data_IF_688482392006
#
_entry.id   IF_688482392006
#
_cell.length_a   1.000
_cell.length_b   1.000
_cell.length_c   1.000
_cell.angle_alpha   90.00
_cell.angle_beta   90.00
_cell.angle_gamma   90.00
#
_symmetry.space_group_name_H-M   'P 1'
#
loop_
_entity.id
_entity.type
_entity.pdbx_description
1 polymer ?
#
# COMPACT_ATOMS: atom_id res chain seq x y z
N UNK A 1 -14.07 -5.19 22.05
CA UNK A 1 -13.69 -4.36 21.31
C UNK A 1 -12.40 -3.93 22.14
N UNK A 2 -11.20 -4.02 21.56
CA UNK A 2 -10.00 -4.13 22.34
C UNK A 2 -9.46 -2.17 22.68
N UNK A 3 -9.37 -1.94 23.78
CA UNK A 3 -8.27 -0.39 23.72
C UNK A 3 -7.57 0.19 22.96
N UNK A 4 -7.70 1.10 22.51
CA UNK A 4 -6.79 1.69 21.57
C UNK A 4 -5.18 1.56 21.83
N UNK A 5 -4.48 1.39 23.18
CA UNK A 5 -3.42 1.46 23.16
C UNK A 5 -2.87 0.17 22.92
N UNK A 6 -3.80 -1.21 23.83
CA UNK A 6 -3.70 -2.57 23.57
C UNK A 6 -3.33 -3.11 22.00
N UNK A 7 -4.61 -2.04 21.03
CA UNK A 7 -4.47 -2.25 19.71
C UNK A 7 -3.12 -1.61 19.24
N UNK A 8 -2.53 -0.67 19.73
CA UNK A 8 -1.55 0.00 19.31
C UNK A 8 -0.23 -1.37 19.81
N UNK A 9 -0.02 -1.42 20.76
CA UNK A 9 1.06 -2.14 21.52
C UNK A 9 1.05 -3.72 20.73
N UNK A 10 -0.23 -4.33 19.90
CA UNK A 10 -0.49 -5.86 19.26
C UNK A 10 -0.65 -5.41 17.66
N UNK A 11 -1.70 -5.47 17.35
CA UNK A 11 -2.13 -5.37 15.95
C UNK A 11 -1.40 -4.07 14.91
N UNK A 12 -1.57 -3.40 15.98
CA UNK A 12 -0.97 -2.09 14.78
C UNK A 12 0.47 -2.15 14.80
N UNK A 13 1.13 -2.35 15.83
CA UNK A 13 2.64 -2.71 15.88
C UNK A 13 3.12 -4.41 15.20
N UNK A 14 2.90 -5.08 14.94
CA UNK A 14 3.02 -6.14 14.20
C UNK A 14 2.40 -6.40 12.91
N UNK A 15 1.53 -5.80 12.45
CA UNK A 15 0.99 -5.09 10.97
C UNK A 15 2.48 -4.59 10.58
N UNK A 16 2.56 -2.97 11.33
CA UNK A 16 4.06 -2.27 11.12
C UNK A 16 5.37 -2.81 10.69
N UNK A 17 5.22 -3.75 11.72
CA UNK A 17 6.85 -4.47 10.97
C UNK A 17 6.26 -5.61 9.57
N UNK A 18 5.68 -6.19 9.73
CA UNK A 18 5.12 -6.37 8.30
C UNK A 18 5.15 -5.38 7.46
N UNK A 19 4.75 -4.16 7.47
CA UNK A 19 4.85 -3.39 6.33
C UNK A 19 6.03 -3.06 5.94
N UNK A 20 7.07 -2.43 7.36
CA UNK A 20 8.50 -2.21 7.10
C UNK A 20 9.11 -3.73 6.23
N UNK A 21 9.13 -4.44 6.56
CA UNK A 21 9.71 -6.00 5.61
C UNK A 21 9.24 -6.17 4.26
N UNK A 22 7.55 -6.28 3.61
CA UNK A 22 7.07 -6.77 3.25
C UNK A 22 6.81 -6.04 2.27
N UNK A 23 5.68 -5.09 2.72
CA UNK A 23 4.77 -4.00 2.61
C UNK A 23 3.41 -4.46 1.86
N UNK A 24 2.94 -5.12 0.94
CA UNK A 24 2.05 -5.83 0.16
C UNK A 24 0.93 -5.93 0.83
N UNK A 25 -0.21 -5.15 0.77
CA UNK A 25 -1.45 -5.67 1.40
C UNK A 25 -2.10 -5.21 3.44
N UNK A 26 -0.53 -4.62 3.49
CA UNK A 26 -0.56 -3.52 4.85
C UNK A 26 -2.17 -3.07 5.09
N UNK A 27 -2.05 -2.14 4.14
CA UNK A 27 -3.54 -1.16 4.50
C UNK A 27 -4.68 -2.23 4.52
N UNK A 28 -4.70 -3.57 3.86
CA UNK A 28 -5.91 -4.35 4.08
C UNK A 28 -6.21 -5.23 5.60
N UNK A 29 -4.94 -5.29 6.26
CA UNK A 29 -4.14 -5.61 7.18
C UNK A 29 -5.20 -4.91 8.30
N UNK A 30 -4.40 -3.77 8.06
CA UNK A 30 -5.03 -2.95 9.17
C UNK A 30 -6.16 -2.43 8.97
N UNK A 31 -7.05 -2.65 7.87
CA UNK A 31 -8.45 -2.15 7.91
C UNK A 31 -8.85 -3.37 8.28
N UNK A 32 -8.45 -5.07 8.13
CA UNK A 32 -8.99 -6.19 8.88
C UNK A 32 -8.93 -5.97 10.43
N UNK A 33 -7.80 -5.32 11.02
CA UNK A 33 -7.54 -5.52 12.68
C UNK A 33 -8.42 -4.74 12.99
N UNK A 34 -8.54 -3.27 12.35
CA UNK A 34 -9.58 -2.62 12.41
C UNK A 34 -11.19 -2.74 13.01
N UNK A 35 -11.80 -3.80 11.88
CA UNK A 35 -12.91 -3.77 11.39
C UNK A 35 -12.64 -5.56 12.48
N UNK A 36 -11.86 -6.73 12.98
CA UNK A 36 -12.03 -7.78 13.76
C UNK A 36 -12.10 -7.46 15.01
N UNK A 37 -10.89 -6.43 15.20
CA UNK A 37 -10.42 -6.07 16.62
C UNK A 37 -11.08 -4.83 17.58
N UNK A 38 -11.32 -3.76 16.74
CA UNK A 38 -12.04 -2.33 17.48
C UNK A 38 -13.22 -2.00 17.22
N UNK A 39 -13.83 -2.87 16.21
CA UNK A 39 -15.30 -3.06 15.85
C UNK A 39 -15.89 -1.97 15.01
N UNK A 40 -14.59 -1.51 14.30
CA UNK A 40 -15.00 -0.31 13.63
C UNK A 40 -15.88 -0.55 12.30
N UNK A 41 -17.30 0.07 11.32
CA UNK A 41 -17.37 -0.11 10.16
C UNK A 41 -16.29 -0.11 9.34
N UNK A 42 -16.31 -0.80 8.30
CA UNK A 42 -15.13 -0.96 7.22
C UNK A 42 -15.01 0.31 6.76
N UNK A 43 -15.65 1.45 6.27
CA UNK A 43 -15.49 3.45 6.18
C UNK A 43 -14.44 3.52 7.03
N UNK A 44 -15.24 3.54 8.24
CA UNK A 44 -13.97 4.32 9.40
C UNK A 44 -12.56 3.09 9.54
N UNK A 45 -12.81 1.80 9.47
CA UNK A 45 -11.77 0.60 9.27
C UNK A 45 -10.41 1.50 8.59
N UNK A 46 -10.99 1.69 6.91
CA UNK A 46 -10.27 1.45 5.89
C UNK A 46 -9.66 3.07 6.11
N UNK A 47 -10.53 4.34 6.40
CA UNK A 47 -9.81 5.68 6.66
C UNK A 47 -8.47 5.25 7.50
N UNK A 48 -9.02 4.91 9.06
CA UNK A 48 -7.61 4.79 10.37
C UNK A 48 -6.26 4.02 9.33
N UNK A 49 -6.76 2.85 8.59
CA UNK A 49 -5.92 1.86 7.85
C UNK A 49 -4.87 2.55 6.97
N UNK A 50 -5.90 3.51 6.24
CA UNK A 50 -4.74 4.35 4.89
C UNK A 50 -3.75 5.46 5.75
N UNK A 51 -4.44 6.42 7.24
CA UNK A 51 -3.30 6.87 8.16
C UNK A 51 -2.46 6.02 8.62
N UNK A 52 -2.61 5.01 9.50
CA UNK A 52 -1.47 4.32 9.78
C UNK A 52 -0.53 3.55 9.05
N UNK A 53 -0.86 3.16 7.48
CA UNK A 53 0.04 3.15 6.44
C UNK A 53 1.08 4.05 5.87
N UNK A 54 0.23 5.32 5.47
CA UNK A 54 1.06 6.58 5.82
C UNK A 54 1.76 7.09 7.11
N UNK A 55 1.80 6.13 7.71
CA UNK A 55 2.27 7.00 9.06
C UNK A 55 3.51 6.02 9.18
N UNK A 56 3.89 4.42 8.74
CA UNK A 56 4.27 3.67 8.53
C UNK A 56 5.52 3.48 7.35
N UNK A 57 5.03 4.36 6.08
CA UNK A 57 5.81 5.08 5.12
C UNK A 57 6.23 6.16 5.42
N UNK A 58 6.00 6.88 6.38
CA UNK A 58 6.74 8.12 6.51
C UNK A 58 8.06 8.05 7.59
N UNK A 59 7.70 6.81 8.65
CA UNK A 59 8.47 5.77 9.64
C UNK A 59 9.85 5.49 8.27
N UNK A 60 9.53 4.51 7.50
CA UNK A 60 10.25 4.20 6.50
C UNK A 60 11.52 5.06 6.08
N UNK A 61 10.89 6.18 5.45
CA UNK A 61 11.56 6.99 4.68
C UNK A 61 12.47 7.96 5.39
N UNK A 62 11.88 8.47 6.48
CA UNK A 62 12.79 8.83 7.62
C UNK A 62 13.83 7.96 8.06
N UNK A 63 13.36 6.86 8.69
CA UNK A 63 14.91 5.70 8.78
C UNK A 63 15.75 5.82 7.80
N UNK A 64 15.44 5.58 6.35
CA UNK A 64 15.96 5.42 5.30
C UNK A 64 16.85 6.71 5.05
N UNK A 65 16.09 8.03 5.06
CA UNK A 65 16.57 9.06 4.93
C UNK A 65 18.12 9.28 6.17
N UNK A 66 18.06 9.28 7.35
CA UNK A 66 19.46 8.91 8.61
C UNK A 66 20.06 8.16 7.48
N UNK A 67 19.74 7.10 7.19
CA UNK A 67 20.87 5.84 6.63
C UNK A 67 21.37 6.73 5.27
N UNK A 68 21.08 7.39 4.63
CA UNK A 68 21.72 8.09 3.64
C UNK A 68 21.44 7.26 2.23
N UNK A 69 20.61 6.41 2.55
CA UNK A 69 20.35 5.74 1.48
C UNK A 69 18.90 6.28 0.37
N UNK A 70 18.59 7.62 0.79
CA UNK A 70 17.16 7.89 -0.15
C UNK A 70 17.68 8.91 -1.71
N UNK A 71 17.17 7.99 -2.57
CA UNK A 71 17.81 8.81 -3.91
C UNK A 71 16.31 10.03 -4.16
N UNK A 72 17.00 11.45 -3.33
CA UNK A 72 15.58 12.56 -3.37
C UNK A 72 15.17 12.69 -4.43
N UNK A 73 15.73 13.01 -6.00
CA UNK A 73 15.13 12.76 -7.17
C UNK A 73 14.25 11.39 -7.76
N UNK A 74 14.70 10.53 -7.30
CA UNK A 74 13.77 9.69 -8.00
C UNK A 74 12.65 9.24 -7.28
N UNK A 75 12.74 9.62 -5.61
CA UNK A 75 11.29 9.74 -4.88
C UNK A 75 10.22 10.63 -5.54
N UNK A 76 11.06 12.02 -5.74
CA UNK A 76 10.71 12.93 -5.96
C UNK A 76 9.50 12.75 -7.17
N UNK A 77 10.63 12.56 -8.61
CA UNK A 77 9.16 11.63 -9.41
C UNK A 77 8.85 10.78 -9.24
N UNK A 78 8.93 9.63 -8.72
CA UNK A 78 7.97 8.57 -8.04
C UNK A 78 6.63 9.49 -7.03
N UNK A 79 6.68 10.06 -5.84
CA UNK A 79 5.61 10.66 -5.54
C UNK A 79 5.03 11.61 -6.78
N UNK A 80 4.99 12.48 -8.01
CA UNK A 80 4.77 12.83 -8.80
C UNK A 80 3.81 11.81 -9.70
N UNK A 81 4.49 10.92 -10.14
CA UNK A 81 4.11 9.50 -10.48
C UNK A 81 2.99 8.93 -10.13
N UNK A 82 2.94 8.51 -8.50
CA UNK A 82 1.51 8.37 -7.99
C UNK A 82 0.53 9.13 -7.84
N UNK A 83 1.04 10.89 -7.60
CA UNK A 83 -0.34 11.81 -7.43
C UNK A 83 -0.87 11.25 -9.00
N UNK A 84 -0.17 11.66 -10.09
CA UNK A 84 -1.09 11.89 -11.26
C UNK A 84 -1.73 10.02 -11.31
N UNK A 85 -1.31 9.32 -11.14
CA UNK A 85 -2.22 7.84 -11.06
C UNK A 85 -3.46 7.13 -10.20
N UNK A 86 -2.56 8.04 -9.19
CA UNK A 86 -4.05 8.32 -7.97
C UNK A 86 -5.18 9.16 -8.10
N UNK A 87 -4.71 9.83 -8.58
CA UNK A 87 -5.86 11.19 -9.12
C UNK A 87 -6.98 10.43 -10.04
N UNK A 88 -6.10 10.19 -11.45
CA UNK A 88 -6.87 9.21 -12.81
C UNK A 88 -7.45 8.22 -12.11
N UNK A 89 -6.91 7.12 -11.61
CA UNK A 89 -7.45 6.10 -10.90
C UNK A 89 -8.75 6.60 -10.39
N UNK A 90 -8.73 7.53 -8.93
CA UNK A 90 -9.73 7.62 -8.62
C UNK A 90 -11.21 8.01 -9.69
N UNK A 91 -10.38 9.14 -10.68
CA UNK A 91 -11.91 9.75 -11.50
C UNK A 91 -12.14 8.72 -12.18
N UNK A 92 -11.60 7.40 -12.97
CA UNK A 92 -12.10 6.71 -13.53
C UNK A 92 -12.93 5.56 -13.40
N UNK A 93 -12.75 5.53 -12.07
CA UNK A 93 -13.68 4.89 -10.69
C UNK A 93 -14.69 5.29 -10.60
N UNK A 94 -14.88 6.42 -10.46
CA UNK A 94 -16.32 7.19 -10.57
C UNK A 94 -17.16 7.68 -11.19
N UNK A 95 -16.45 7.20 -12.69
CA UNK A 95 -16.91 7.79 -14.21
C UNK A 95 -17.23 6.94 -14.76
N UNK A 96 -16.22 5.77 -14.68
CA UNK A 96 -16.82 4.51 -15.85
C UNK A 96 -16.98 3.39 -14.68
N UNK A 97 -17.33 3.16 -13.36
CA UNK A 97 -17.78 2.40 -12.66
C UNK A 97 -17.05 1.17 -13.20
N UNK A 98 -16.95 -0.27 -11.87
CA UNK A 98 -16.23 -1.32 -11.64
C UNK A 98 -15.80 -2.14 -12.65
N UNK A 99 -16.84 -1.79 -13.66
CA UNK A 99 -17.14 -2.83 -15.24
C UNK A 99 -15.42 -2.81 -16.06
N UNK A 100 -15.01 -1.40 -16.05
CA UNK A 100 -13.72 -1.00 -16.68
C UNK A 100 -12.57 -1.52 -15.75
N UNK A 101 -12.56 -1.34 -14.74
CA UNK A 101 -11.81 -1.46 -13.72
C UNK A 101 -10.99 -3.13 -13.19
N UNK A 102 -12.04 -3.61 -13.35
CA UNK A 102 -11.88 -4.98 -13.18
C UNK A 102 -10.70 -5.60 -14.00
N UNK A 103 -11.53 -5.87 -15.64
CA UNK A 103 -10.41 -6.29 -16.38
C UNK A 103 -9.03 -5.74 -16.42
N UNK A 104 -8.72 -4.36 -16.32
CA UNK A 104 -7.71 -3.73 -16.36
C UNK A 104 -6.48 -4.22 -15.30
N UNK A 105 -7.29 -4.64 -14.24
CA UNK A 105 -6.35 -4.72 -13.00
C UNK A 105 -6.02 -6.32 -12.99
N UNK A 106 -6.57 -7.33 -13.69
CA UNK A 106 -6.40 -8.40 -14.06
C UNK A 106 -5.26 -8.46 -15.04
N UNK A 107 -5.29 -8.01 -16.06
CA UNK A 107 -4.31 -7.82 -17.49
C UNK A 107 -2.93 -7.38 -16.78
N UNK A 108 -3.01 -6.01 -15.78
CA UNK A 108 -1.88 -5.55 -15.21
C UNK A 108 -1.26 -6.36 -14.58
N UNK A 109 -2.06 -7.24 -13.65
CA UNK A 109 -1.12 -8.28 -12.80
C UNK A 109 -0.87 -9.37 -13.62
N UNK A 110 -1.78 -10.13 -14.41
CA UNK A 110 -0.77 -11.17 -15.51
C UNK A 110 0.25 -10.24 -15.95
N UNK A 111 0.28 -9.74 -16.54
CA UNK A 111 1.50 -8.65 -17.13
C UNK A 111 2.30 -8.57 -16.30
N UNK A 112 2.37 -7.95 -14.80
CA UNK A 112 3.42 -8.17 -14.01
C UNK A 112 4.30 -9.12 -13.55
N UNK A 113 3.14 -10.03 -13.62
CA UNK A 113 3.64 -11.66 -13.29
C UNK A 113 4.55 -12.30 -14.02
N UNK A 114 4.25 -12.08 -15.66
CA UNK A 114 4.90 -12.58 -16.68
C UNK A 114 6.24 -11.94 -16.86
N UNK A 115 6.01 -10.21 -16.66
CA UNK A 115 7.68 -9.26 -16.32
C UNK A 115 8.37 -10.21 -15.22
N UNK A 116 8.34 -10.22 -14.21
CA UNK A 116 8.39 -11.00 -12.90
C UNK A 116 8.93 -12.09 -13.61
N UNK A 117 8.14 -13.42 -13.74
CA UNK A 117 8.82 -14.39 -14.73
C UNK A 117 9.86 -14.05 -15.53
N UNK A 118 9.55 -13.68 -16.48
CA UNK A 118 11.01 -13.37 -17.54
C UNK A 118 11.92 -12.68 -16.55
N UNK A 119 12.06 -11.99 -15.81
CA UNK A 119 13.40 -11.51 -15.57
C UNK A 119 14.01 -12.20 -14.58
N UNK A 120 13.23 -13.55 -13.54
CA UNK A 120 13.74 -14.20 -13.02
C UNK A 120 14.27 -15.88 -13.85
N UNK A 121 14.39 -15.85 -14.95
CA UNK A 121 14.41 -16.76 -15.89
C UNK A 121 15.10 -16.12 -16.53
N UNK A 122 15.82 -15.19 -16.87
CA UNK A 122 16.50 -14.22 -17.82
C UNK A 122 16.49 -13.79 -19.06
N UNK A 123 14.91 -14.56 -19.33
CA UNK A 123 14.84 -14.18 -20.93
C UNK A 123 14.69 -12.96 -21.46
N UNK A 124 14.30 -11.44 -20.74
CA UNK A 124 14.67 -10.50 -21.19
C UNK A 124 15.16 -9.17 -20.08
N UNK A 125 16.67 -9.25 -20.65
CA UNK A 125 17.53 -8.27 -20.31
C UNK A 125 17.14 -7.17 -20.59
N UNK A 126 16.25 -6.39 -19.88
CA UNK A 126 16.39 -4.72 -19.82
C UNK A 126 15.96 -4.11 -18.34
#
# INVERSE_FOLDING_TARGET
MISPTLFAFTAALGVGFYDGFFGPGTGSFYALAFVTLSGFGLAKATAHAKLLNFSTNIASLLFFAIGGKVFWMLGAMMLVGQVIGATLGAKMVVSQGSKFIRPLVVIVSMLMSIKLLSEQYGLLVF
#
